data_IF_463937235281
#
_entry.id   IF_463937235281
#
_cell.length_a   1.000
_cell.length_b   1.000
_cell.length_c   1.000
_cell.angle_alpha   90.00
_cell.angle_beta   90.00
_cell.angle_gamma   90.00
#
_symmetry.space_group_name_H-M   'P 1'
#
loop_
_entity.id
_entity.type
_entity.pdbx_description
1 polymer ?
#
# COMPACT_ATOMS: atom_id res chain seq x y z
N UNK A 1 11.29 2.00 8.00
CA UNK A 1 12.99 2.13 7.77
C UNK A 1 13.90 2.26 8.69
N UNK A 2 14.95 1.75 8.93
CA UNK A 2 15.49 2.26 9.83
C UNK A 2 17.58 2.41 9.58
N UNK A 3 17.87 3.63 9.80
CA UNK A 3 19.23 3.46 10.17
C UNK A 3 19.63 3.39 11.46
N UNK A 4 20.86 3.14 12.23
CA UNK A 4 21.64 2.65 13.42
C UNK A 4 22.81 2.64 13.07
N UNK A 5 23.42 3.68 14.22
CA UNK A 5 24.74 3.80 14.03
C UNK A 5 25.72 3.63 15.59
N UNK A 6 26.98 2.89 15.49
CA UNK A 6 27.26 3.03 16.55
C UNK A 6 29.08 3.38 16.08
N UNK A 7 29.98 3.51 17.19
CA UNK A 7 31.50 3.40 17.32
C UNK A 7 31.80 2.28 16.89
N UNK A 8 33.05 1.71 16.26
CA UNK A 8 33.60 0.74 15.95
C UNK A 8 33.57 -0.60 17.13
N UNK A 9 34.23 0.31 18.29
CA UNK A 9 34.47 -0.67 19.46
C UNK A 9 33.30 -1.08 19.90
N UNK A 10 32.00 -1.05 19.66
CA UNK A 10 30.84 -1.35 20.07
C UNK A 10 30.13 -2.28 19.06
N UNK A 11 30.67 -2.73 18.19
CA UNK A 11 30.16 -3.56 16.87
C UNK A 11 30.19 -5.37 17.88
N UNK A 12 31.55 -5.31 18.50
CA UNK A 12 31.43 -6.58 19.42
C UNK A 12 30.42 -6.83 20.77
N UNK A 13 29.81 -5.97 20.85
CA UNK A 13 29.28 -6.17 21.82
C UNK A 13 27.30 -6.30 20.89
N UNK A 14 27.62 -6.24 19.63
CA UNK A 14 26.17 -6.49 18.75
C UNK A 14 26.57 -8.05 18.53
N UNK A 15 27.71 -8.67 18.56
CA UNK A 15 28.05 -9.68 18.10
C UNK A 15 27.52 -11.06 19.36
N UNK A 16 27.87 -10.27 20.32
CA UNK A 16 27.62 -10.95 22.14
C UNK A 16 26.15 -11.51 22.21
N UNK A 17 25.16 -10.03 21.60
CA UNK A 17 23.78 -10.42 21.64
C UNK A 17 23.02 -11.22 20.51
N UNK A 18 23.71 -11.37 19.59
CA UNK A 18 23.62 -12.36 18.85
C UNK A 18 22.32 -12.10 17.89
N UNK A 19 22.59 -10.28 17.05
CA UNK A 19 21.64 -9.90 16.49
C UNK A 19 21.34 -10.61 15.33
N UNK A 20 22.60 -11.11 14.80
CA UNK A 20 22.01 -11.88 13.13
C UNK A 20 21.32 -12.83 13.03
N UNK A 21 21.12 -13.39 14.13
CA UNK A 21 20.21 -14.71 13.71
C UNK A 21 18.28 -14.27 13.84
N UNK A 22 18.40 -13.19 13.48
CA UNK A 22 16.62 -12.53 13.38
C UNK A 22 15.71 -12.91 12.62
N UNK A 23 16.36 -13.75 11.47
CA UNK A 23 15.08 -14.55 10.43
C UNK A 23 14.36 -15.64 11.18
N UNK A 24 14.69 -16.24 12.32
CA UNK A 24 14.70 -17.42 13.35
C UNK A 24 14.03 -17.15 14.24
N UNK A 25 13.64 -15.73 14.97
CA UNK A 25 13.35 -14.95 15.80
C UNK A 25 11.95 -14.85 16.17
N UNK A 26 11.35 -15.16 16.94
CA UNK A 26 10.14 -15.12 17.29
C UNK A 26 10.02 -13.23 17.45
N UNK A 27 8.50 -12.49 17.66
CA UNK A 27 8.42 -11.54 17.82
C UNK A 27 8.77 -10.98 19.69
N UNK A 28 8.67 -11.96 20.56
CA UNK A 28 9.24 -11.66 22.17
C UNK A 28 10.72 -11.71 22.06
N UNK A 29 11.92 -12.15 21.45
CA UNK A 29 12.71 -12.49 21.10
C UNK A 29 13.20 -11.20 20.53
N UNK A 30 12.44 -11.00 19.43
CA UNK A 30 13.11 -9.15 19.14
C UNK A 30 12.65 -8.06 19.32
N UNK A 31 11.63 -8.09 20.39
CA UNK A 31 11.84 -7.10 21.56
C UNK A 31 12.92 -7.66 22.58
N UNK A 32 12.98 -8.62 23.05
CA UNK A 32 14.14 -8.38 23.95
C UNK A 32 15.17 -7.93 23.41
N UNK A 33 15.77 -8.01 22.29
CA UNK A 33 17.09 -7.39 21.63
C UNK A 33 16.89 -5.94 21.25
N UNK A 34 15.68 -5.71 21.39
CA UNK A 34 15.42 -4.16 20.83
C UNK A 34 15.93 -3.69 22.05
N UNK A 35 15.60 -3.75 23.41
CA UNK A 35 16.10 -3.17 24.29
C UNK A 35 17.27 -3.37 24.34
N UNK A 36 17.77 -4.51 24.22
CA UNK A 36 19.45 -4.35 24.17
C UNK A 36 20.68 -3.84 23.51
N UNK A 37 19.74 -3.52 21.98
CA UNK A 37 20.32 -2.57 21.05
C UNK A 37 20.55 -1.32 21.26
N UNK A 38 19.45 -1.25 21.88
CA UNK A 38 19.11 0.70 22.21
C UNK A 38 20.04 0.54 23.75
N UNK A 39 20.47 -0.03 24.42
CA UNK A 39 21.47 -0.28 25.61
C UNK A 39 23.20 0.32 24.87
N UNK A 40 23.31 -0.86 23.16
CA UNK A 40 24.22 -0.59 23.44
C UNK A 40 24.89 1.08 22.20
N UNK A 41 23.86 1.40 21.80
CA UNK A 41 23.78 3.04 21.19
C UNK A 41 22.80 3.53 20.91
N UNK A 42 22.65 4.75 21.25
CA UNK A 42 20.87 5.78 20.98
C UNK A 42 21.18 6.86 19.29
N UNK A 43 22.52 6.35 18.96
CA UNK A 43 22.14 7.05 17.53
C UNK A 43 21.62 6.12 16.29
N UNK A 44 20.41 6.68 16.43
CA UNK A 44 19.38 5.66 14.93
C UNK A 44 18.41 6.26 14.55
N UNK A 45 17.66 6.43 13.45
CA UNK A 45 16.70 7.22 12.93
C UNK A 45 16.02 6.19 12.55
N UNK A 46 14.47 5.94 12.42
CA UNK A 46 13.07 5.70 12.17
C UNK A 46 12.95 6.46 11.43
N UNK A 47 11.97 5.91 10.17
CA UNK A 47 10.91 6.73 9.51
C UNK A 47 10.06 5.30 9.31
N UNK A 48 9.22 5.81 9.74
CA UNK A 48 7.51 4.88 9.15
C UNK A 48 7.16 6.11 7.66
N UNK A 49 7.01 4.55 6.59
CA UNK A 49 6.15 5.42 5.25
C UNK A 49 4.62 4.77 5.47
N UNK A 50 4.08 5.75 5.08
CA UNK A 50 3.03 5.04 5.18
C UNK A 50 2.09 4.93 3.98
N UNK A 51 0.80 3.98 3.60
CA UNK A 51 0.67 3.99 2.64
C UNK A 51 0.18 4.98 1.57
N UNK A 52 -0.31 5.72 1.45
CA UNK A 52 -0.63 6.98 1.05
C UNK A 52 0.98 7.10 0.25
N UNK A 53 1.80 7.34 0.64
CA UNK A 53 3.22 7.47 0.25
C UNK A 53 3.84 6.66 -0.56
N UNK A 54 3.75 5.54 0.07
CA UNK A 54 4.15 4.02 -0.96
C UNK A 54 3.25 4.25 -2.63
N UNK A 55 1.82 4.06 -2.00
CA UNK A 55 0.77 4.54 -3.18
C UNK A 55 1.34 5.18 -4.22
N UNK A 56 1.43 6.90 -3.85
CA UNK A 56 2.10 8.12 -4.66
C UNK A 56 3.50 7.51 -5.37
N UNK A 57 4.24 7.18 -4.28
CA UNK A 57 6.01 6.97 -5.39
C UNK A 57 5.12 5.65 -6.50
N UNK A 58 4.78 4.41 -6.24
CA UNK A 58 4.24 3.35 -7.15
C UNK A 58 3.49 3.76 -8.41
N UNK A 59 2.43 4.38 -8.03
CA UNK A 59 1.75 5.07 -8.77
C UNK A 59 1.92 6.39 -9.58
N UNK A 60 2.89 7.12 -9.04
CA UNK A 60 3.48 8.20 -9.36
C UNK A 60 3.95 8.48 -11.22
N UNK A 61 3.61 9.32 -12.33
CA UNK A 61 4.13 9.56 -13.20
C UNK A 61 5.71 10.40 -13.19
N UNK A 62 6.46 10.13 -11.83
CA UNK A 62 7.52 10.89 -11.74
C UNK A 62 8.72 9.97 -12.22
N UNK A 63 8.56 8.54 -12.34
CA UNK A 63 9.26 7.61 -12.55
C UNK A 63 9.70 6.76 -11.09
N UNK A 64 9.16 7.59 -9.71
CA UNK A 64 9.52 7.00 -8.79
C UNK A 64 8.69 5.59 -8.78
N UNK A 65 9.33 4.29 -8.07
CA UNK A 65 9.00 3.03 -7.68
C UNK A 65 9.50 3.05 -6.11
N UNK A 66 9.30 1.88 -5.53
CA UNK A 66 9.71 1.30 -4.19
C UNK A 66 10.99 1.52 -3.52
N UNK A 67 11.51 0.85 -5.06
CA UNK A 67 13.23 0.94 -4.26
C UNK A 67 13.59 2.32 -4.59
N UNK A 68 13.53 3.05 -5.55
CA UNK A 68 13.68 4.61 -5.31
C UNK A 68 13.16 5.94 -4.01
N UNK A 69 12.37 5.28 -3.42
CA UNK A 69 11.78 5.47 -2.30
C UNK A 69 12.22 5.11 -1.35
N UNK A 70 13.01 4.16 -1.59
CA UNK A 70 13.60 3.21 -0.29
C UNK A 70 15.39 4.04 -0.46
N UNK A 71 15.80 4.31 -1.56
CA UNK A 71 16.62 5.22 -1.98
C UNK A 71 16.72 6.83 -1.03
N UNK A 72 15.64 7.12 -1.49
CA UNK A 72 15.38 8.31 -0.81
C UNK A 72 15.05 8.73 0.61
N UNK A 73 14.78 7.63 1.45
CA UNK A 73 14.40 7.41 3.02
C UNK A 73 16.00 7.01 3.31
N UNK A 74 16.79 6.10 2.61
CA UNK A 74 18.06 5.85 3.31
C UNK A 74 19.14 7.28 3.12
N UNK A 75 18.94 8.12 1.75
CA UNK A 75 19.21 9.22 2.32
C UNK A 75 18.98 10.04 3.65
N UNK A 76 17.78 10.01 3.50
CA UNK A 76 17.71 11.06 5.08
C UNK A 76 17.85 10.11 6.17
N UNK A 77 17.82 9.32 6.60
CA UNK A 77 18.46 8.29 7.48
C UNK A 77 20.17 8.70 7.59
N UNK A 78 20.72 8.47 6.65
CA UNK A 78 21.97 8.99 6.61
C UNK A 78 22.42 10.34 6.72
N UNK A 79 21.67 11.40 6.01
CA UNK A 79 22.05 12.67 6.12
C UNK A 79 21.73 13.06 8.09
N UNK A 80 20.93 12.53 8.49
CA UNK A 80 20.44 12.57 10.07
C UNK A 80 21.92 11.88 10.83
N UNK A 81 22.28 11.19 10.17
CA UNK A 81 23.23 10.58 10.99
C UNK A 81 24.36 10.35 11.15
N UNK A 82 25.02 11.46 10.02
CA UNK A 82 26.20 11.35 8.84
C UNK A 82 27.35 10.56 9.52
N UNK A 83 27.80 9.04 9.10
CA UNK A 83 28.22 8.57 9.80
C UNK A 83 29.46 8.49 8.49
N UNK A 84 30.77 8.00 8.94
CA UNK A 84 32.22 7.98 8.13
C UNK A 84 31.56 6.81 7.16
N UNK A 85 31.06 5.51 7.59
CA UNK A 85 30.69 4.31 6.58
C UNK A 85 29.44 3.95 7.18
N UNK A 86 28.51 3.90 5.79
CA UNK A 86 27.49 3.16 6.04
C UNK A 86 27.69 1.69 5.24
N UNK A 87 26.78 0.90 6.03
CA UNK A 87 26.60 -0.32 5.07
C UNK A 87 24.98 -0.62 4.90
N UNK A 88 24.41 -1.09 3.95
CA UNK A 88 22.86 -1.01 3.38
C UNK A 88 22.66 -1.99 2.54
N UNK A 89 21.28 -2.71 3.04
CA UNK A 89 21.20 -3.71 2.46
C UNK A 89 20.11 -3.27 1.35
N UNK A 90 20.79 -3.43 0.17
CA UNK A 90 20.14 -2.35 -1.29
C UNK A 90 18.80 -3.66 -1.93
N UNK A 91 18.01 -2.73 -2.15
CA UNK A 91 16.97 -3.38 -2.74
C UNK A 91 16.99 -3.64 -4.44
N UNK A 92 16.05 -4.45 -4.93
CA UNK A 92 16.87 -4.84 -6.12
C UNK A 92 17.63 -5.01 -6.68
N UNK A 93 17.67 -5.54 -8.10
CA UNK A 93 18.95 -6.51 -8.93
C UNK A 93 20.07 -5.54 -9.48
N UNK A 94 20.03 -4.09 -9.35
CA UNK A 94 21.07 -3.02 -9.99
C UNK A 94 21.72 -2.75 -8.84
N UNK A 95 22.24 -3.10 -7.71
CA UNK A 95 23.16 -2.30 -6.81
C UNK A 95 23.99 -1.32 -7.12
N UNK A 96 24.56 -0.85 -8.14
CA UNK A 96 25.53 0.10 -8.67
C UNK A 96 24.30 1.48 -9.11
N UNK A 97 23.09 1.19 -9.92
CA UNK A 97 22.03 2.12 -10.47
C UNK A 97 21.90 2.65 -8.80
N UNK A 98 21.11 1.91 -7.89
CA UNK A 98 20.92 2.60 -6.79
C UNK A 98 21.83 3.19 -5.90
N UNK A 99 23.01 2.86 -5.85
CA UNK A 99 24.00 3.58 -5.26
C UNK A 99 24.53 5.07 -5.88
N UNK A 100 24.62 5.13 -7.34
CA UNK A 100 24.48 6.22 -7.91
C UNK A 100 23.42 7.14 -7.83
N UNK A 101 22.00 6.42 -7.92
CA UNK A 101 20.87 7.62 -7.24
C UNK A 101 21.07 8.14 -5.68
N UNK A 102 21.50 7.26 -4.80
CA UNK A 102 21.64 7.44 -3.54
C UNK A 102 22.58 8.57 -3.26
N UNK A 103 23.41 7.95 -3.90
CA UNK A 103 24.76 9.59 -4.22
C UNK A 103 24.45 10.74 -4.32
N UNK A 104 23.23 10.84 -5.27
CA UNK A 104 23.07 12.11 -6.01
C UNK A 104 22.23 12.43 -4.45
N UNK A 105 21.46 11.95 -4.18
CA UNK A 105 20.57 12.29 -2.75
C UNK A 105 21.09 12.89 -1.51
N UNK A 106 22.20 12.10 -1.23
CA UNK A 106 23.48 12.55 -0.10
C UNK A 106 23.56 13.79 0.12
N UNK A 107 23.39 14.46 1.24
CA UNK A 107 24.12 16.15 1.22
C UNK A 107 25.80 15.95 1.58
N UNK A 108 25.89 14.90 2.26
CA UNK A 108 27.63 14.34 2.33
C UNK A 108 27.92 13.40 1.76
N UNK A 109 28.40 13.91 0.78
CA UNK A 109 28.88 12.54 -0.50
C UNK A 109 30.41 11.67 -0.17
N UNK A 110 31.36 12.25 1.38
CA UNK A 110 32.48 11.42 1.94
C UNK A 110 32.10 10.38 2.71
N UNK A 111 30.64 10.38 2.68
CA UNK A 111 30.37 9.20 3.20
C UNK A 111 30.81 7.34 2.07
N UNK A 112 31.47 6.19 3.19
CA UNK A 112 31.57 5.38 2.63
C UNK A 112 31.36 4.62 2.88
N UNK A 113 29.96 4.53 1.10
CA UNK A 113 28.99 3.82 1.14
C UNK A 113 29.45 2.32 0.56
N UNK A 114 28.56 0.92 1.46
CA UNK A 114 29.12 -0.56 1.27
C UNK A 114 27.76 -1.00 1.10
N UNK A 115 26.98 -1.15 -0.46
CA UNK A 115 25.96 -1.88 -0.41
C UNK A 115 26.03 -3.15 -1.15
N UNK A 116 25.38 -3.93 -0.38
CA UNK A 116 24.99 -5.45 -0.24
C UNK A 116 23.64 -6.19 -0.32
N UNK A 117 23.78 -7.29 -1.24
CA UNK A 117 22.37 -8.20 -0.83
C UNK A 117 22.34 -8.54 0.60
N UNK A 118 21.33 -8.67 1.16
CA UNK A 118 21.43 -9.54 2.60
C UNK A 118 22.33 -9.29 3.52
N UNK A 119 22.72 -7.71 3.21
CA UNK A 119 24.06 -7.51 4.32
C UNK A 119 23.86 -7.40 5.82
N UNK A 120 22.07 -7.93 6.37
CA UNK A 120 21.52 -7.85 7.41
C UNK A 120 22.19 -9.19 7.83
N UNK A 121 22.92 -9.87 7.25
CA UNK A 121 23.03 -11.61 7.12
C UNK A 121 24.81 -11.57 8.01
N UNK A 122 25.57 -10.51 7.05
CA UNK A 122 26.60 -10.03 7.67
C UNK A 122 27.33 -9.07 8.35
N UNK A 123 26.56 -8.29 8.80
CA UNK A 123 26.74 -7.50 9.03
C UNK A 123 26.09 -7.18 10.60
N UNK A 124 26.75 -7.73 11.65
CA UNK A 124 25.80 -7.38 12.97
C UNK A 124 25.38 -6.08 12.76
N UNK A 125 25.71 -4.34 13.19
CA UNK A 125 25.10 -3.55 12.94
C UNK A 125 23.84 -3.21 11.94
N UNK A 126 23.65 -3.92 10.53
CA UNK A 126 22.65 -3.82 9.59
C UNK A 126 21.48 -4.66 10.21
N UNK A 127 21.59 -5.98 11.02
CA UNK A 127 20.89 -6.76 11.22
C UNK A 127 20.37 -5.81 12.74
N UNK A 128 20.67 -5.48 13.33
CA UNK A 128 20.46 -4.60 14.43
C UNK A 128 19.12 -3.39 13.98
N UNK A 129 19.72 -2.65 12.76
CA UNK A 129 18.76 -1.81 12.52
C UNK A 129 17.47 -2.81 11.78
N UNK A 130 17.48 -3.41 11.57
CA UNK A 130 16.65 -4.22 10.85
C UNK A 130 15.52 -5.23 11.68
N UNK A 131 16.24 -5.51 13.36
CA UNK A 131 15.09 -5.86 14.47
C UNK A 131 14.88 -4.52 14.80
N UNK A 132 15.42 -3.54 14.96
CA UNK A 132 14.66 -1.84 15.23
C UNK A 132 13.49 -1.93 14.37
N UNK A 133 13.62 -1.91 13.25
CA UNK A 133 12.52 -1.48 12.01
C UNK A 133 11.40 -2.73 12.37
N UNK A 134 11.54 -3.47 12.13
CA UNK A 134 10.67 -5.00 12.29
C UNK A 134 9.72 -4.94 13.82
N UNK A 135 10.41 -4.42 14.74
CA UNK A 135 9.78 -4.04 16.34
C UNK A 135 9.25 -3.30 15.91
N UNK A 136 9.43 -2.15 15.95
CA UNK A 136 8.98 -0.48 15.32
C UNK A 136 7.21 -0.92 14.49
N UNK A 137 7.67 -1.60 13.52
CA UNK A 137 6.50 -1.79 12.96
C UNK A 137 5.92 -3.02 13.03
N UNK A 138 5.53 -3.81 13.78
CA UNK A 138 4.85 -4.82 14.63
C UNK A 138 4.33 -3.89 15.64
N UNK A 139 5.15 -3.08 16.49
CA UNK A 139 4.18 -2.06 17.19
C UNK A 139 3.07 -1.42 16.55
N UNK A 140 3.43 -0.77 15.60
CA UNK A 140 2.61 0.36 14.72
C UNK A 140 0.82 -0.75 14.31
N UNK A 141 1.00 -1.57 13.79
CA UNK A 141 0.28 -2.66 13.87
C UNK A 141 -0.39 -2.91 14.26
N UNK A 142 0.31 -3.34 16.23
CA UNK A 142 -0.88 -3.05 17.26
C UNK A 142 -1.32 -2.00 17.49
N UNK A 143 -1.04 -1.12 17.40
CA UNK A 143 -1.29 0.32 17.41
C UNK A 143 -2.73 0.48 16.48
N UNK A 144 -2.44 0.40 15.70
CA UNK A 144 -3.34 0.32 14.35
C UNK A 144 -4.76 -0.58 15.04
N UNK A 145 -4.51 -1.44 15.43
CA UNK A 145 -5.70 -3.00 15.93
C UNK A 145 -6.68 -2.08 16.82
N UNK A 146 -5.55 -1.45 17.89
CA UNK A 146 -6.44 -1.23 18.51
C UNK A 146 -7.27 0.25 18.31
N UNK A 147 -6.79 0.92 17.65
CA UNK A 147 -7.55 1.99 17.19
C UNK A 147 -8.83 1.57 16.17
N UNK A 148 -8.12 0.77 15.86
CA UNK A 148 -10.10 0.16 14.86
C UNK A 148 -10.73 -0.98 16.01
N UNK A 149 -10.32 -0.90 16.62
CA UNK A 149 -10.73 -2.04 17.87
C UNK A 149 -11.17 -3.30 17.00
N UNK A 150 -10.30 -3.88 16.09
CA UNK A 150 -10.18 -5.42 15.07
C UNK A 150 -9.22 -6.21 14.99
N UNK A 151 -8.83 -7.20 15.25
CA UNK A 151 -7.90 -7.73 15.18
C UNK A 151 -7.77 -8.21 13.70
N UNK A 152 -6.86 -7.61 12.45
CA UNK A 152 -6.72 -7.79 11.03
C UNK A 152 -5.56 -8.49 11.00
N UNK A 153 -5.03 -9.47 11.93
CA UNK A 153 -3.66 -10.19 11.80
C UNK A 153 -2.62 -9.34 12.01
N UNK A 154 -1.51 -10.13 10.75
CA UNK A 154 -0.17 -9.56 10.29
C UNK A 154 0.04 -8.77 9.43
N UNK A 155 -0.86 -8.17 8.34
CA UNK A 155 -1.06 -7.38 7.25
C UNK A 155 -0.47 -7.95 6.19
N UNK A 156 0.04 -9.16 6.26
CA UNK A 156 0.83 -10.23 4.99
C UNK A 156 -0.36 -10.58 4.48
N UNK A 157 -0.37 -10.89 3.52
CA UNK A 157 -1.76 -11.48 2.83
C UNK A 157 -1.26 -13.29 2.71
N UNK A 158 -0.49 -13.61 3.18
CA UNK A 158 0.06 -15.27 3.92
C UNK A 158 -0.91 -15.83 4.91
N UNK A 159 -1.48 -14.08 5.77
CA UNK A 159 -2.41 -14.24 6.55
C UNK A 159 -3.74 -14.38 6.57
N UNK A 160 -4.79 -15.44 6.81
CA UNK A 160 -5.66 -15.72 6.61
C UNK A 160 -6.53 -14.49 7.12
N UNK A 161 -6.37 -14.41 8.44
CA UNK A 161 -7.43 -12.77 8.86
C UNK A 161 -6.91 -11.65 8.58
N UNK A 162 -5.84 -11.45 7.82
CA UNK A 162 -5.09 -9.95 6.86
C UNK A 162 -6.13 -10.55 5.70
N UNK A 163 -6.21 -11.48 4.73
CA UNK A 163 -7.10 -11.63 3.69
C UNK A 163 -8.40 -11.08 3.92
N UNK A 164 -9.25 -11.54 4.97
CA UNK A 164 -10.20 -11.61 5.35
C UNK A 164 -10.81 -10.18 5.61
N UNK A 165 -9.77 -9.62 6.40
CA UNK A 165 -9.80 -8.12 6.74
C UNK A 165 -10.19 -7.16 5.29
N UNK A 166 -9.09 -7.71 4.70
CA UNK A 166 -8.89 -6.42 3.24
C UNK A 166 -10.54 -6.66 2.30
N UNK A 167 -10.91 -8.05 2.35
CA UNK A 167 -12.03 -8.62 1.47
C UNK A 167 -13.36 -7.46 2.25
N UNK A 168 -13.72 -7.44 3.60
CA UNK A 168 -14.72 -6.87 4.41
C UNK A 168 -14.65 -5.31 4.82
N UNK A 169 -13.57 -4.60 4.53
CA UNK A 169 -12.83 -3.46 5.36
C UNK A 169 -12.57 -2.57 4.31
N UNK A 170 -11.77 -3.11 2.63
CA UNK A 170 -10.79 -2.05 1.85
C UNK A 170 -11.44 -0.51 1.34
N UNK A 171 -12.98 -0.65 1.87
CA UNK A 171 -14.11 0.34 1.72
C UNK A 171 -14.03 1.43 2.82
N UNK A 172 -13.97 0.85 4.27
CA UNK A 172 -14.18 1.09 5.21
C UNK A 172 -12.77 2.22 6.03
N UNK A 173 -11.94 1.34 5.70
CA UNK A 173 -10.37 1.65 6.10
C UNK A 173 -9.60 1.96 5.12
N UNK A 174 -10.17 2.99 3.69
CA UNK A 174 -9.21 3.06 2.82
C UNK A 174 -8.08 3.48 2.92
N UNK A 175 -7.47 4.05 3.59
CA UNK A 175 -6.19 4.97 4.15
C UNK A 175 -5.09 4.02 5.27
N UNK A 176 -5.56 3.15 5.53
CA UNK A 176 -4.49 1.88 5.63
C UNK A 176 -4.25 0.94 4.82
N UNK A 177 -4.68 0.66 3.52
CA UNK A 177 -4.46 -0.28 2.89
C UNK A 177 -3.19 0.63 1.57
N UNK A 178 -2.37 -0.34 1.14
CA UNK A 178 -1.94 0.13 -0.01
C UNK A 178 -2.63 -0.27 -1.60
N UNK A 179 -3.35 1.08 -2.08
CA UNK A 179 -4.12 0.47 -3.05
C UNK A 179 -3.12 0.12 -4.04
N UNK A 180 -2.05 0.60 -4.36
CA UNK A 180 -0.85 0.15 -5.30
C UNK A 180 -0.87 -1.15 -5.34
N UNK A 181 -1.17 -1.72 -4.37
CA UNK A 181 -0.23 -3.47 -4.14
C UNK A 181 -1.54 -4.24 -5.20
N UNK A 182 -1.28 -5.55 -5.45
CA UNK A 182 -1.98 -6.35 -6.46
C UNK A 182 -2.93 -6.87 -5.67
N UNK A 183 -2.51 -7.69 -4.42
CA UNK A 183 -3.76 -7.94 -4.24
C UNK A 183 -5.16 -7.05 -3.58
N UNK A 184 -4.87 -5.68 -3.75
CA UNK A 184 -5.79 -4.88 -3.07
C UNK A 184 -6.17 -4.41 -4.66
N UNK A 185 -5.79 -4.60 -6.01
CA UNK A 185 -6.12 -4.01 -7.23
C UNK A 185 -7.14 -5.39 -7.69
N UNK A 186 -6.29 -6.52 -7.79
CA UNK A 186 -7.28 -8.01 -7.94
C UNK A 186 -8.37 -7.43 -7.17
N UNK A 187 -8.58 -7.18 -5.74
CA UNK A 187 -9.96 -7.61 -5.94
C UNK A 187 -10.94 -6.69 -5.98
N UNK A 188 -10.50 -5.41 -5.79
CA UNK A 188 -11.39 -4.32 -7.07
C UNK A 188 -12.00 -4.58 -7.81
N UNK A 189 -10.94 -5.11 -9.11
CA UNK A 189 -11.33 -5.78 -10.35
C UNK A 189 -11.75 -6.73 -10.56
N UNK A 190 -12.06 -7.70 -9.77
CA UNK A 190 -13.01 -8.82 -9.80
C UNK A 190 -14.25 -7.95 -9.16
N UNK A 191 -14.23 -7.37 -8.52
CA UNK A 191 -15.87 -6.71 -7.85
C UNK A 191 -16.85 -6.52 -9.52
N UNK A 192 -15.29 -5.38 -9.67
CA UNK A 192 -15.75 -4.60 -11.04
C UNK A 192 -16.04 -5.62 -12.09
N UNK A 193 -15.58 -6.67 -13.00
CA UNK A 193 -15.79 -7.82 -13.44
C UNK A 193 -17.29 -8.34 -13.49
N UNK A 194 -17.50 -9.04 -11.83
CA UNK A 194 -18.58 -9.25 -11.66
C UNK A 194 -19.99 -8.39 -11.87
N UNK A 195 -19.87 -7.57 -11.80
CA UNK A 195 -20.53 -6.10 -11.74
C UNK A 195 -21.24 -6.09 -13.21
N UNK A 196 -19.79 -6.01 -14.26
CA UNK A 196 -19.91 -6.49 -15.82
C UNK A 196 -20.76 -7.50 -16.31
N UNK A 197 -20.33 -8.63 -15.72
CA UNK A 197 -20.72 -10.16 -16.05
C UNK A 197 -22.70 -10.25 -15.68
N UNK A 198 -23.17 -9.69 -14.40
CA UNK A 198 -24.69 -9.57 -13.77
C UNK A 198 -25.29 -8.52 -14.97
N UNK A 199 -24.82 -7.62 -14.77
CA UNK A 199 -24.74 -6.79 -16.00
C UNK A 199 -25.51 -6.70 -17.06
N UNK A 200 -24.48 -7.84 -18.05
CA UNK A 200 -24.39 -8.42 -19.07
C UNK A 200 -25.69 -9.69 -19.11
N UNK A 201 -25.40 -10.29 -18.31
CA UNK A 201 -26.41 -11.10 -18.08
C UNK A 201 -28.07 -10.69 -18.28
N UNK A 202 -28.43 -9.60 -16.67
CA UNK A 202 -29.56 -8.66 -17.15
C UNK A 202 -30.05 -8.21 -18.44
N UNK A 203 -29.40 -7.85 -18.95
CA UNK A 203 -29.37 -7.37 -20.53
C UNK A 203 -29.76 -8.73 -21.37
N UNK A 204 -29.12 -9.48 -21.33
CA UNK A 204 -29.68 -10.90 -22.20
C UNK A 204 -30.81 -11.16 -22.01
N UNK A 205 -31.61 -10.96 -20.05
CA UNK A 205 -32.83 -12.21 -20.00
C UNK A 205 -33.82 -10.43 -20.33
N UNK A 206 -33.52 -9.30 -20.47
CA UNK A 206 -34.44 -8.26 -20.63
C UNK A 206 -34.87 -7.66 -22.29
N UNK A 207 -34.40 -8.76 -23.14
CA UNK A 207 -34.03 -8.27 -24.36
C UNK A 207 -35.45 -8.36 -25.27
N UNK A 208 -36.16 -7.93 -25.09
CA UNK A 208 -37.78 -7.34 -26.13
C UNK A 208 -37.74 -6.32 -26.41
N UNK A 209 -37.48 -4.96 -25.68
CA UNK A 209 -37.96 -3.54 -26.35
C UNK A 209 -36.90 -2.77 -25.56
N UNK A 210 -36.16 -1.83 -26.31
CA UNK A 210 -35.41 -1.30 -25.84
C UNK A 210 -33.49 -1.12 -26.19
N UNK A 211 -32.94 -1.06 -27.35
CA UNK A 211 -31.16 -1.44 -27.20
C UNK A 211 -30.80 0.07 -27.22
N UNK A 212 -31.28 1.15 -27.89
CA UNK A 212 -30.45 2.27 -27.65
C UNK A 212 -30.21 2.64 -26.19
N UNK A 213 -30.79 2.73 -25.03
CA UNK A 213 -30.82 3.16 -23.95
C UNK A 213 -30.46 2.77 -22.95
N UNK A 214 -30.26 1.50 -22.97
CA UNK A 214 -29.37 0.35 -22.20
C UNK A 214 -27.96 0.14 -22.85
N UNK A 215 -27.34 0.71 -24.08
CA UNK A 215 -25.68 0.52 -24.80
C UNK A 215 -25.51 1.93 -23.61
N UNK A 216 -26.05 2.78 -23.93
CA UNK A 216 -25.55 4.40 -23.43
C UNK A 216 -25.27 3.80 -21.87
N UNK A 217 -26.19 3.25 -21.27
CA UNK A 217 -26.00 3.18 -19.66
C UNK A 217 -24.74 2.19 -19.14
N UNK A 218 -24.42 1.37 -20.79
CA UNK A 218 -23.14 0.79 -20.25
C UNK A 218 -21.91 1.86 -20.31
N UNK A 219 -22.02 2.91 -20.75
CA UNK A 219 -20.87 3.66 -21.30
C UNK A 219 -20.46 4.33 -19.48
N UNK A 220 -21.63 4.47 -18.78
CA UNK A 220 -21.20 5.16 -17.63
C UNK A 220 -20.55 4.44 -16.69
N UNK A 221 -20.11 2.90 -17.23
CA UNK A 221 -18.94 2.09 -16.66
C UNK A 221 -17.90 2.98 -16.46
N UNK A 222 -17.50 3.29 -17.73
CA UNK A 222 -16.15 3.77 -18.23
C UNK A 222 -15.47 4.99 -17.25
N UNK A 223 -17.09 5.52 -16.33
CA UNK A 223 -16.97 7.13 -15.36
C UNK A 223 -17.11 5.91 -14.21
N UNK A 224 -16.56 5.05 -13.67
CA UNK A 224 -16.86 4.84 -12.33
C UNK A 224 -18.37 4.28 -11.78
N UNK A 225 -19.23 4.17 -12.88
CA UNK A 225 -20.41 3.54 -12.33
C UNK A 225 -20.24 2.33 -12.29
N UNK A 226 -21.30 1.70 -10.97
CA UNK A 226 -21.49 0.03 -11.21
C UNK A 226 -23.20 0.08 -11.03
N UNK A 227 -23.10 -1.42 -11.44
CA UNK A 227 -24.62 -2.00 -11.56
C UNK A 227 -24.82 -2.38 -10.72
N UNK A 228 -26.33 -1.88 -10.20
CA UNK A 228 -27.05 -2.65 -8.95
C UNK A 228 -28.57 -3.19 -9.06
N UNK A 229 -28.57 -4.54 -8.88
CA UNK A 229 -29.72 -4.98 -9.47
C UNK A 229 -31.31 -3.96 -8.84
N UNK A 230 -32.39 -3.97 -9.61
CA UNK A 230 -33.38 -3.23 -9.40
C UNK A 230 -33.98 -3.34 -8.34
N UNK A 231 -34.60 -2.60 -7.40
CA UNK A 231 -35.78 -2.55 -6.09
C UNK A 231 -36.99 -2.68 -6.28
N UNK A 232 -37.41 -2.13 -7.50
CA UNK A 232 -38.99 -2.09 -7.97
C UNK A 232 -39.37 -2.54 -9.15
N UNK A 233 -40.04 -3.48 -9.41
CA UNK A 233 -40.46 -4.01 -10.74
C UNK A 233 -40.58 -3.05 -11.70
N UNK A 234 -40.78 -1.83 -11.45
CA UNK A 234 -40.69 -0.91 -12.47
C UNK A 234 -39.59 -0.27 -13.10
N UNK A 235 -38.40 -0.55 -12.39
CA UNK A 235 -37.15 -0.40 -12.05
C UNK A 235 -36.15 -1.20 -13.36
N UNK A 236 -35.91 -0.48 -14.85
CA UNK A 236 -35.04 -1.63 -15.66
C UNK A 236 -34.00 -1.44 -15.28
N UNK A 237 -33.20 -0.89 -15.05
CA UNK A 237 -31.56 -0.72 -14.17
C UNK A 237 -31.04 0.32 -13.54
N UNK A 238 -30.12 -0.29 -12.84
CA UNK A 238 -29.66 0.99 -11.49
C UNK A 238 -28.25 1.24 -11.77
N UNK A 239 -27.66 1.85 -12.11
CA UNK A 239 -26.33 2.50 -12.61
C UNK A 239 -25.86 3.21 -10.80
N UNK A 240 -25.33 3.09 -10.06
CA UNK A 240 -24.85 3.82 -8.82
C UNK A 240 -23.23 4.16 -8.85
N UNK A 241 -23.02 5.55 -8.90
CA UNK A 241 -21.46 6.05 -9.25
C UNK A 241 -21.81 7.24 -7.81
N UNK A 242 -20.99 8.30 -8.43
CA UNK A 242 -20.65 9.64 -8.28
C UNK A 242 -22.55 10.01 -7.98
N UNK A 243 -23.64 10.04 -9.28
CA UNK A 243 -24.93 10.22 -8.85
C UNK A 243 -25.57 8.23 -8.74
N UNK A 244 -26.93 8.35 -8.78
CA UNK A 244 -27.63 7.47 -9.30
C UNK A 244 -28.38 7.37 -10.71
N UNK A 245 -28.05 6.65 -11.25
CA UNK A 245 -29.07 6.36 -12.65
C UNK A 245 -29.69 5.67 -12.54
N UNK A 246 -31.27 5.87 -13.21
CA UNK A 246 -32.14 4.83 -12.59
C UNK A 246 -33.11 5.04 -13.85
N UNK A 247 -32.94 3.64 -14.68
CA UNK A 247 -33.65 3.73 -16.10
C UNK A 247 -34.96 2.53 -15.27
N UNK A 248 -36.23 3.19 -15.57
CA UNK A 248 -37.62 2.78 -15.81
C UNK A 248 -38.11 1.82 -17.10
N UNK A 249 -38.90 0.89 -16.28
CA UNK A 249 -39.37 -0.07 -17.74
C UNK A 249 -40.19 0.53 -19.16
N UNK A 250 -40.80 1.73 -18.29
CA UNK A 250 -41.51 2.46 -19.24
C UNK A 250 -40.52 3.81 -20.37
N UNK A 251 -38.72 3.53 -20.00
CA UNK A 251 -38.17 4.41 -20.41
C UNK A 251 -37.97 5.29 -19.71
N UNK A 252 -38.67 6.08 -19.01
CA UNK A 252 -37.82 7.31 -18.21
C UNK A 252 -36.54 6.88 -17.56
N UNK A 253 -35.84 7.83 -18.16
CA UNK A 253 -34.40 8.05 -17.13
C UNK A 253 -34.42 8.98 -15.99
N UNK A 254 -33.68 8.48 -14.85
CA UNK A 254 -33.78 9.45 -13.54
C UNK A 254 -32.46 9.50 -13.25
N UNK A 255 -32.08 10.49 -12.46
CA UNK A 255 -30.42 10.86 -12.02
C UNK A 255 -30.87 11.48 -11.35
N UNK A 256 -30.50 11.12 -9.90
CA UNK A 256 -30.31 11.11 -8.34
C UNK A 256 -28.89 11.61 -7.62
N UNK A 257 -28.72 12.86 -7.21
CA UNK A 257 -27.51 13.13 -6.86
C UNK A 257 -27.35 14.47 -6.70
N UNK A 258 -26.02 15.06 -6.51
CA UNK A 258 -25.79 16.53 -6.47
C UNK A 258 -25.91 16.91 -7.48
N UNK A 259 -26.35 18.06 -7.88
CA UNK A 259 -26.45 18.46 -9.30
C UNK A 259 -25.22 19.19 -10.41
N UNK A 260 -23.87 19.08 -9.90
CA UNK A 260 -23.07 18.59 -10.61
C UNK A 260 -22.65 17.77 -11.46
N UNK A 261 -22.90 16.51 -10.69
CA UNK A 261 -23.07 15.22 -11.33
C UNK A 261 -24.00 14.72 -12.18
N UNK A 262 -25.18 15.22 -11.82
CA UNK A 262 -26.35 14.92 -12.72
C UNK A 262 -26.22 15.48 -14.09
N UNK A 263 -25.52 16.79 -14.37
CA UNK A 263 -25.29 18.03 -15.37
C UNK A 263 -24.17 16.80 -16.25
N UNK A 264 -23.28 16.40 -15.84
CA UNK A 264 -22.24 15.65 -16.47
C UNK A 264 -22.64 14.38 -16.70
N UNK A 265 -23.68 13.50 -16.30
CA UNK A 265 -24.03 12.29 -16.74
C UNK A 265 -25.27 12.58 -18.26
N UNK A 266 -26.21 13.74 -18.00
CA UNK A 266 -26.94 14.17 -18.88
C UNK A 266 -26.31 14.65 -19.85
N UNK A 267 -25.64 15.22 -20.10
CA UNK A 267 -25.01 15.16 -21.32
C UNK A 267 -24.04 13.78 -21.71
N UNK A 268 -23.55 12.80 -20.66
CA UNK A 268 -22.56 11.85 -21.44
C UNK A 268 -23.92 10.70 -22.00
N UNK A 269 -25.38 10.81 -21.31
CA UNK A 269 -25.67 10.15 -21.99
C UNK A 269 -26.85 10.84 -23.25
N UNK A 270 -26.64 12.18 -23.85
CA UNK A 270 -27.36 12.74 -24.66
C UNK A 270 -28.90 12.79 -24.48
N UNK A 271 -28.92 13.64 -22.61
CA UNK A 271 -30.55 14.16 -22.23
C UNK A 271 -30.68 15.31 -22.23
#
# INVERSE_FOLDING_TARGET
MCGFQIEEKQETQLRKIKVKDSKLLTREEREGLYTKILKISHKYKLIIINPQEIDKAVRGHDGLNLNWLEADKSAEILDNLNPNKAIIDAPGNNIEKYRVYLLKKLKNKDIKLVLEHKADLNHPVVSAASILAKVTRDTEIELLKKELGIDFGSGYMTDPKTVEFLKNNYENYPEIFRKSWFPYQNLVNKKFQKSLSDFTQFLKEEQKHKSHTLEDLKKLEDFGFHFKKPKSEHELAVMKGPCTVILYKNGKLLVQGKEEAKRNVEKLLGL
#
